data_IF_391227094800
#
_entry.id   IF_391227094800
#
_cell.length_a   1.000
_cell.length_b   1.000
_cell.length_c   1.000
_cell.angle_alpha   90.00
_cell.angle_beta   90.00
_cell.angle_gamma   90.00
#
_symmetry.space_group_name_H-M   'P 1'
#
loop_
_entity.id
_entity.type
_entity.pdbx_description
1 polymer ?
#
# COMPACT_ATOMS: atom_id res chain seq x y z
N UNK A 1 -9.32 -21.91 18.59
CA UNK A 1 -8.22 -21.66 19.06
C UNK A 1 -7.93 -20.92 20.19
N UNK A 2 -6.54 -21.11 20.72
CA UNK A 2 -5.82 -20.69 22.44
C UNK A 2 -6.28 -18.91 22.01
N UNK A 3 -6.41 -18.84 22.85
CA UNK A 3 -6.59 -16.99 23.78
C UNK A 3 -4.88 -16.36 23.89
N UNK A 4 -4.34 -17.07 23.39
CA UNK A 4 -3.38 -16.99 23.66
C UNK A 4 -2.47 -15.92 22.49
N UNK A 5 -2.17 -14.62 23.69
CA UNK A 5 -1.46 -13.12 23.42
C UNK A 5 -1.61 -12.58 21.93
N UNK A 6 -2.68 -11.87 22.09
CA UNK A 6 -2.95 -10.78 20.67
C UNK A 6 -1.53 -9.96 20.92
N UNK A 7 -1.04 -9.66 19.59
CA UNK A 7 -0.11 -8.88 19.66
C UNK A 7 -0.54 -7.27 19.42
N UNK A 8 0.31 -6.03 20.14
CA UNK A 8 -0.16 -5.21 19.37
C UNK A 8 0.18 -4.48 17.99
N UNK A 9 -0.33 -3.79 17.45
CA UNK A 9 -0.07 -3.17 16.20
C UNK A 9 1.97 -2.39 16.01
N UNK A 10 2.19 -2.10 17.06
CA UNK A 10 3.43 -2.02 17.34
C UNK A 10 4.57 -3.02 17.37
N UNK A 11 4.26 -4.35 18.34
CA UNK A 11 4.92 -5.23 18.47
C UNK A 11 4.97 -6.45 16.82
N UNK A 12 3.92 -6.51 16.54
CA UNK A 12 4.02 -7.37 14.84
C UNK A 12 2.37 -6.75 14.62
N UNK A 13 2.92 -5.62 13.42
CA UNK A 13 2.12 -4.69 12.49
C UNK A 13 0.87 -6.24 11.43
N UNK A 14 1.58 -7.30 11.12
CA UNK A 14 1.18 -8.04 10.64
C UNK A 14 0.50 -9.34 11.46
N UNK A 15 0.78 -9.92 12.34
CA UNK A 15 0.13 -9.80 13.89
C UNK A 15 -1.33 -9.56 14.56
N UNK A 16 -1.41 -7.92 14.30
CA UNK A 16 -2.04 -7.12 14.68
C UNK A 16 -2.99 -7.63 13.52
N UNK A 17 -3.09 -7.58 12.44
CA UNK A 17 -3.90 -7.23 11.00
C UNK A 17 -4.57 -8.96 11.20
N UNK A 18 -3.99 -9.76 11.34
CA UNK A 18 -4.71 -11.16 11.38
C UNK A 18 -5.54 -10.95 12.88
N UNK A 19 -4.89 -10.58 14.15
CA UNK A 19 -5.79 -10.66 15.52
C UNK A 19 -6.93 -9.99 15.26
N UNK A 20 -6.86 -8.25 14.35
CA UNK A 20 -7.73 -7.65 14.70
C UNK A 20 -9.27 -8.13 13.45
N UNK A 21 -8.66 -8.58 12.51
CA UNK A 21 -9.63 -8.92 11.30
C UNK A 21 -10.69 -10.64 11.98
N UNK A 22 -9.60 -11.61 12.47
CA UNK A 22 -10.00 -12.33 13.37
C UNK A 22 -11.56 -12.11 14.83
N UNK A 23 -11.12 -11.31 15.53
CA UNK A 23 -11.99 -10.52 16.30
C UNK A 23 -12.97 -10.01 15.74
N UNK A 24 -12.71 -9.12 15.16
CA UNK A 24 -13.60 -8.63 14.61
C UNK A 24 -14.86 -9.12 13.35
N UNK A 25 -14.30 -9.41 12.96
CA UNK A 25 -15.43 -11.10 11.66
C UNK A 25 -15.93 -12.06 12.73
N UNK A 26 -14.75 -12.87 13.17
CA UNK A 26 -15.52 -14.28 14.32
C UNK A 26 -15.56 -14.37 15.51
N UNK A 27 -15.42 -13.19 16.47
CA UNK A 27 -15.29 -12.91 17.70
C UNK A 27 -16.93 -12.77 17.88
N UNK A 28 -17.08 -12.94 19.05
CA UNK A 28 -18.83 -12.57 19.63
C UNK A 28 -18.24 -11.62 20.90
N UNK A 29 -17.23 -10.53 21.06
CA UNK A 29 -17.29 -9.62 22.16
C UNK A 29 -17.95 -8.29 21.02
N UNK A 30 -18.60 -6.69 21.88
CA UNK A 30 -18.64 -6.32 20.87
C UNK A 30 -17.81 -5.37 19.91
N UNK A 31 -18.24 -5.15 18.92
CA UNK A 31 -17.62 -4.51 17.98
C UNK A 31 -16.46 -3.34 18.22
N UNK A 32 -16.90 -2.36 18.59
CA UNK A 32 -16.46 -1.08 19.47
C UNK A 32 -15.52 -1.55 20.87
N UNK A 33 -15.40 -2.80 21.59
CA UNK A 33 -14.58 -3.48 22.18
C UNK A 33 -13.53 -3.92 21.83
N UNK A 34 -14.00 -4.40 20.65
CA UNK A 34 -12.74 -4.98 19.59
C UNK A 34 -12.10 -3.70 19.06
N UNK A 35 -12.54 -3.25 18.68
CA UNK A 35 -11.85 -1.76 17.78
C UNK A 35 -11.27 -1.17 18.76
N UNK A 36 -11.41 -0.79 20.47
CA UNK A 36 -10.74 -0.06 21.17
C UNK A 36 -9.61 -1.06 22.03
N UNK A 37 -9.47 -2.09 21.29
CA UNK A 37 -8.67 -2.98 22.07
C UNK A 37 -7.34 -2.87 20.74
N UNK A 38 -7.63 -2.45 19.99
CA UNK A 38 -5.97 -2.25 18.55
C UNK A 38 -6.32 -1.18 17.81
N UNK A 39 -6.69 0.00 18.44
CA UNK A 39 -7.17 1.63 17.83
C UNK A 39 -7.49 2.45 19.57
N UNK A 40 -6.94 3.58 19.28
CA UNK A 40 -7.00 4.77 20.04
C UNK A 40 -8.53 5.16 19.44
N UNK A 41 -9.15 5.18 20.65
CA UNK A 41 -11.11 5.55 20.85
C UNK A 41 -11.14 6.95 19.92
N UNK A 42 -10.19 7.58 19.90
CA UNK A 42 -10.49 9.46 19.46
C UNK A 42 -9.18 9.15 17.97
N UNK A 43 -8.75 8.43 17.53
CA UNK A 43 -7.75 7.66 16.30
C UNK A 43 -8.22 8.64 15.15
N UNK A 44 -6.98 8.99 14.63
CA UNK A 44 -7.58 10.11 13.02
C UNK A 44 -7.88 8.61 12.21
N UNK A 45 -8.55 8.24 11.73
CA UNK A 45 -8.68 7.49 10.61
C UNK A 45 -9.30 7.47 9.16
N UNK A 46 -8.48 7.40 7.87
CA UNK A 46 -9.40 8.02 6.92
C UNK A 46 -9.61 6.40 6.17
N UNK A 47 -10.30 6.46 5.00
CA UNK A 47 -10.48 5.40 3.83
C UNK A 47 -10.88 5.94 2.40
N UNK A 48 -10.24 5.60 1.84
CA UNK A 48 -10.71 6.63 0.19
C UNK A 48 -10.24 7.86 0.43
N UNK A 49 -9.41 8.48 0.88
CA UNK A 49 -9.18 10.16 0.91
C UNK A 49 -10.62 10.37 1.59
N UNK A 50 -11.58 9.57 2.27
CA UNK A 50 -12.84 10.16 3.42
C UNK A 50 -12.57 10.02 4.79
N UNK A 51 -12.98 10.97 5.26
CA UNK A 51 -13.07 10.65 7.51
C UNK A 51 -13.74 9.47 7.60
N UNK A 52 -13.04 8.45 9.03
CA UNK A 52 -13.48 7.42 9.04
C UNK A 52 -14.90 7.85 10.24
N UNK A 53 -15.76 7.38 9.56
CA UNK A 53 -17.12 7.62 10.48
C UNK A 53 -17.11 6.42 11.30
N UNK A 54 -16.53 6.52 12.70
CA UNK A 54 -16.43 5.25 13.58
C UNK A 54 -17.91 4.49 13.95
N UNK A 55 -19.10 5.39 14.08
CA UNK A 55 -20.28 5.02 14.13
C UNK A 55 -21.14 3.89 12.94
N UNK A 56 -20.98 4.49 12.03
CA UNK A 56 -20.93 3.53 10.80
C UNK A 56 -20.26 3.02 10.31
N UNK A 57 -19.15 2.84 10.72
CA UNK A 57 -18.14 1.76 10.00
C UNK A 57 -18.56 0.56 11.20
N UNK A 58 -18.45 0.60 12.50
CA UNK A 58 -18.32 -0.48 13.39
C UNK A 58 -19.90 -1.37 13.38
N UNK A 59 -21.06 -0.15 13.26
CA UNK A 59 -22.16 -0.72 12.54
C UNK A 59 -21.72 -1.53 11.57
N UNK A 60 -21.69 -1.14 10.31
CA UNK A 60 -21.39 -1.96 9.34
C UNK A 60 -20.60 -3.35 9.37
N UNK A 61 -19.33 -3.35 10.53
CA UNK A 61 -18.91 -4.02 11.10
C UNK A 61 -19.37 -5.60 11.56
N UNK A 62 -20.46 -4.72 12.64
CA UNK A 62 -21.51 -5.60 13.32
C UNK A 62 -22.60 -6.29 12.65
N UNK A 63 -23.13 -5.55 10.97
CA UNK A 63 -23.93 -6.42 10.35
C UNK A 63 -22.94 -7.24 9.92
N UNK A 64 -22.01 -7.08 8.95
CA UNK A 64 -21.37 -8.19 8.28
C UNK A 64 -20.86 -9.00 8.99
N UNK A 65 -20.69 -9.38 10.31
CA UNK A 65 -20.19 -10.38 11.70
C UNK A 65 -21.57 -10.95 11.60
N UNK A 66 -22.42 -10.53 11.69
CA UNK A 66 -24.24 -11.13 11.51
C UNK A 66 -24.68 -12.30 10.50
N UNK A 67 -23.45 -11.76 9.37
CA UNK A 67 -23.86 -12.96 8.09
C UNK A 67 -22.89 -14.29 8.47
N UNK A 68 -22.13 -14.48 9.18
CA UNK A 68 -21.32 -15.80 9.81
C UNK A 68 -20.60 -15.97 8.18
N UNK A 69 -20.34 -15.13 7.37
CA UNK A 69 -19.56 -15.87 6.47
C UNK A 69 -18.04 -15.91 6.65
N UNK A 70 -17.69 -16.72 6.09
CA UNK A 70 -16.03 -17.05 6.71
C UNK A 70 -15.53 -15.72 5.97
N UNK A 71 -14.16 -15.61 6.52
CA UNK A 71 -13.36 -14.59 5.76
C UNK A 71 -11.69 -15.34 5.02
N UNK A 72 -11.14 -14.74 4.47
CA UNK A 72 -9.64 -15.41 4.52
C UNK A 72 -8.98 -13.87 4.18
N UNK A 73 -7.96 -13.63 5.12
CA UNK A 73 -7.29 -12.48 4.82
C UNK A 73 -5.36 -13.19 3.89
N UNK A 74 -5.31 -12.09 3.44
CA UNK A 74 -3.82 -12.39 2.17
C UNK A 74 -3.48 -11.13 2.60
N UNK A 75 -1.87 -11.20 3.10
CA UNK A 75 -1.20 -10.13 3.71
C UNK A 75 -0.36 -10.49 2.45
N UNK A 76 0.04 -9.37 1.64
CA UNK A 76 1.22 -9.35 0.18
C UNK A 76 1.99 -8.54 0.82
N UNK A 77 1.98 -7.93 1.27
CA UNK A 77 3.19 -6.22 1.54
C UNK A 77 2.86 -6.26 2.84
N UNK A 78 3.92 -5.75 3.81
CA UNK A 78 4.07 -4.99 5.36
C UNK A 78 5.68 -4.52 5.04
N UNK A 79 5.65 -3.39 5.68
CA UNK A 79 6.62 -2.31 5.77
C UNK A 79 6.64 -1.30 7.27
N UNK A 80 7.53 -1.92 7.96
CA UNK A 80 7.27 -1.36 9.57
C UNK A 80 8.76 -0.23 9.42
N UNK A 81 8.48 0.90 9.75
CA UNK A 81 9.60 1.73 10.57
C UNK A 81 9.08 2.93 11.55
N UNK A 82 9.36 2.00 12.99
CA UNK A 82 9.38 2.44 14.14
C UNK A 82 7.94 2.36 14.57
N UNK A 83 7.45 2.67 15.08
CA UNK A 83 5.85 3.55 15.01
C UNK A 83 4.99 3.45 13.76
N UNK A 84 5.63 3.43 12.61
CA UNK A 84 5.11 3.35 11.13
C UNK A 84 5.12 2.16 11.13
N UNK A 85 3.55 1.80 10.43
CA UNK A 85 3.76 0.65 9.35
C UNK A 85 2.61 1.07 7.80
N UNK A 86 2.97 0.36 6.72
CA UNK A 86 2.61 0.29 5.90
C UNK A 86 1.87 -1.22 5.52
N UNK A 87 0.87 -1.49 4.83
CA UNK A 87 0.73 -2.84 4.37
C UNK A 87 -0.24 -2.67 3.64
N UNK A 88 -0.51 -3.92 2.50
CA UNK A 88 -1.21 -4.53 1.48
C UNK A 88 -1.58 -5.66 1.92
N UNK A 89 -2.73 -5.75 1.83
CA UNK A 89 -3.50 -7.29 1.82
C UNK A 89 -4.85 -7.23 1.26
N UNK A 90 -5.48 -8.58 1.21
CA UNK A 90 -6.76 -9.03 0.41
C UNK A 90 -7.53 -9.41 1.68
N UNK A 91 -9.05 -8.65 2.09
CA UNK A 91 -9.77 -9.49 2.79
C UNK A 91 -10.73 -10.32 1.55
N UNK A 92 -10.90 -11.72 1.81
CA UNK A 92 -11.85 -12.42 0.72
C UNK A 92 -13.02 -13.04 1.73
N UNK A 93 -13.95 -13.11 0.87
CA UNK A 93 -15.25 -13.23 2.04
C UNK A 93 -16.02 -14.13 0.65
N UNK A 94 -16.57 -15.24 0.77
CA UNK A 94 -16.91 -15.87 -0.03
C UNK A 94 -19.03 -15.90 0.14
N UNK A 95 -19.23 -15.42 -1.37
CA UNK A 95 -21.14 -15.00 -1.35
C UNK A 95 -21.67 -16.74 -1.57
N UNK A 96 -22.99 -16.42 -1.45
CA UNK A 96 -23.92 -17.37 -2.13
C UNK A 96 -23.18 -17.33 -3.44
N UNK A 97 -23.91 -18.60 -3.89
CA UNK A 97 -23.47 -18.99 -5.67
C UNK A 97 -22.03 -18.83 -5.89
N UNK A 98 -21.14 -19.32 -4.77
CA UNK A 98 -19.85 -19.23 -5.44
C UNK A 98 -18.92 -17.91 -5.55
N UNK A 99 -19.83 -17.11 -5.74
CA UNK A 99 -19.13 -15.96 -5.73
C UNK A 99 -18.20 -15.08 -4.93
N UNK A 100 -16.76 -15.08 -4.44
CA UNK A 100 -16.05 -14.57 -3.86
C UNK A 100 -15.73 -12.80 -4.54
N UNK A 101 -15.98 -12.63 -3.08
CA UNK A 101 -15.62 -10.79 -3.28
C UNK A 101 -14.32 -10.59 -2.50
N UNK A 102 -13.39 -10.16 -2.86
CA UNK A 102 -12.25 -9.76 -2.61
C UNK A 102 -11.96 -8.54 -2.88
N UNK A 103 -11.91 -7.99 -1.03
CA UNK A 103 -11.39 -6.54 -0.80
C UNK A 103 -9.35 -6.32 -0.78
N UNK A 104 -9.43 -5.42 -1.54
CA UNK A 104 -7.87 -5.35 -1.40
C UNK A 104 -8.06 -3.77 -0.94
N UNK A 105 -6.87 -3.80 0.30
CA UNK A 105 -6.52 -2.87 0.81
C UNK A 105 -5.14 -2.44 1.23
N UNK A 106 -4.64 -0.89 0.78
CA UNK A 106 -3.22 -0.95 1.56
C UNK A 106 -3.26 0.12 2.66
N UNK A 107 -2.93 0.14 3.82
CA UNK A 107 -3.01 1.02 4.93
C UNK A 107 -1.72 1.79 4.61
N UNK A 108 -1.27 2.89 5.58
CA UNK A 108 -0.60 3.53 6.13
C UNK A 108 -0.94 3.45 7.98
N UNK A 109 -0.16 3.40 8.71
CA UNK A 109 -0.75 3.25 10.28
C UNK A 109 0.31 3.95 11.19
N UNK A 110 0.14 4.75 12.15
CA UNK A 110 0.80 5.35 13.18
C UNK A 110 0.33 4.61 14.62
N UNK A 111 1.20 4.22 14.97
CA UNK A 111 0.96 3.55 16.47
C UNK A 111 1.27 4.46 17.66
N UNK A 112 0.54 4.70 18.51
CA UNK A 112 0.52 5.24 19.66
C UNK A 112 1.64 4.70 20.69
N UNK A 113 1.82 5.13 22.16
CA UNK A 113 3.20 4.51 22.71
C UNK A 113 2.68 2.77 23.16
N UNK A 114 1.37 3.10 23.48
CA UNK A 114 0.58 1.49 23.71
C UNK A 114 0.39 0.22 22.80
N UNK A 115 1.14 1.15 21.55
CA UNK A 115 0.94 0.05 20.55
C UNK A 115 -0.43 -0.07 19.90
N UNK A 116 -1.20 0.33 20.15
CA UNK A 116 -2.84 1.07 19.37
C UNK A 116 -2.21 1.93 18.09
N UNK A 117 -3.10 1.24 17.06
CA UNK A 117 -3.08 2.67 15.75
C UNK A 117 -3.63 3.87 16.54
N UNK A 118 -2.86 4.54 16.12
CA UNK A 118 -3.71 5.91 16.87
C UNK A 118 -4.15 6.53 15.03
N UNK A 119 -3.48 6.70 14.12
CA UNK A 119 -3.56 7.41 12.70
C UNK A 119 -3.52 6.08 11.87
N UNK A 120 -4.38 6.45 10.90
CA UNK A 120 -4.15 5.79 9.26
C UNK A 120 -4.67 6.28 8.04
N UNK A 121 -4.28 6.00 6.98
CA UNK A 121 -4.88 6.63 5.87
C UNK A 121 -4.68 5.25 5.26
N UNK A 122 -6.19 4.69 4.50
CA UNK A 122 -6.28 3.57 3.79
C UNK A 122 -6.76 3.93 2.41
N UNK A 123 -6.60 2.88 1.23
CA UNK A 123 -7.12 2.52 0.41
C UNK A 123 -7.63 1.24 0.63
N UNK A 124 -9.39 1.62 0.25
CA UNK A 124 -10.05 0.07 0.32
C UNK A 124 -11.17 -0.32 -0.76
N UNK A 125 -10.58 -1.38 -1.71
CA UNK A 125 -11.48 -1.57 -3.21
C UNK A 125 -12.04 -2.92 -2.99
N UNK A 126 -13.42 -2.95 -2.94
CA UNK A 126 -14.12 -4.16 -3.38
C UNK A 126 -14.39 -5.09 -4.96
N UNK A 127 -13.65 -5.68 -5.44
CA UNK A 127 -14.11 -6.34 -6.92
C UNK A 127 -15.28 -7.82 -6.44
N UNK A 128 -15.90 -8.06 -7.77
CA UNK A 128 -16.20 -9.73 -7.55
C UNK A 128 -15.20 -10.55 -8.80
N UNK A 129 -15.19 -11.58 -7.90
CA UNK A 129 -14.15 -12.53 -8.66
C UNK A 129 -12.65 -12.44 -8.07
N UNK A 130 -11.71 -13.47 -7.06
CA UNK A 130 -10.80 -13.42 -6.71
C UNK A 130 -10.37 -14.39 -7.45
N UNK A 131 -9.88 -14.58 -8.77
CA UNK A 131 -8.45 -15.34 -8.85
C UNK A 131 -6.84 -14.90 -8.24
N UNK A 132 -6.39 -15.72 -7.44
CA UNK A 132 -5.33 -15.13 -7.24
C UNK A 132 -4.65 -15.16 -8.51
N UNK A 133 -3.95 -13.65 -8.67
CA UNK A 133 -2.77 -14.07 -10.06
C UNK A 133 -1.89 -14.75 -10.04
N UNK A 134 -1.62 -14.90 -8.93
CA UNK A 134 -0.41 -15.95 -8.23
C UNK A 134 -0.97 -17.37 -7.72
N UNK A 135 -1.42 -18.09 -7.87
CA UNK A 135 -2.03 -18.89 -7.27
C UNK A 135 -1.13 -20.35 -6.93
N UNK A 136 0.48 -19.99 -7.57
CA UNK A 136 1.65 -20.70 -7.33
C UNK A 136 2.74 -20.14 -6.27
N UNK A 137 1.83 -19.79 -5.49
CA UNK A 137 2.76 -18.56 -4.31
C UNK A 137 2.08 -19.16 -2.85
N UNK A 138 2.34 -19.64 -1.81
CA UNK A 138 1.62 -19.49 -0.66
C UNK A 138 1.20 -18.33 -0.40
N UNK A 139 -0.36 -18.03 0.59
CA UNK A 139 -0.83 -17.27 1.09
C UNK A 139 0.25 -16.70 2.00
N UNK A 140 0.53 -15.13 1.87
CA UNK A 140 1.49 -14.31 2.72
C UNK A 140 2.93 -15.14 2.74
N UNK A 141 3.70 -15.38 1.39
CA UNK A 141 4.89 -15.63 0.93
C UNK A 141 5.36 -14.56 0.62
N UNK A 142 6.76 -13.81 1.14
CA UNK A 142 7.47 -12.88 0.44
C UNK A 142 6.40 -11.23 1.05
N UNK A 143 5.74 -11.17 2.37
CA UNK A 143 5.10 -9.95 2.66
C UNK A 143 5.89 -9.39 3.20
N UNK A 144 7.39 -9.49 3.49
CA UNK A 144 8.31 -8.88 4.75
C UNK A 144 9.73 -8.67 4.15
N UNK A 145 10.26 -7.70 4.47
CA UNK A 145 11.73 -7.61 3.78
C UNK A 145 12.21 -8.34 3.58
N UNK A 146 13.23 -8.86 3.11
CA UNK A 146 14.42 -9.98 3.34
C UNK A 146 15.04 -10.25 4.36
N UNK A 147 15.16 -11.10 5.55
CA UNK A 147 15.81 -11.31 6.27
C UNK A 147 17.20 -10.63 6.04
N UNK A 148 17.49 -10.06 7.02
CA UNK A 148 19.19 -9.17 7.33
C UNK A 148 19.40 -8.26 6.65
N UNK A 149 18.20 -7.94 5.87
CA UNK A 149 18.31 -6.68 5.18
C UNK A 149 18.11 -5.28 5.86
N UNK A 150 18.86 -4.37 5.53
CA UNK A 150 19.06 -3.00 6.20
C UNK A 150 18.48 -2.01 5.43
N UNK A 151 17.48 -1.02 5.82
CA UNK A 151 17.32 0.36 5.00
C UNK A 151 18.93 0.86 4.17
N UNK A 152 19.13 1.35 3.00
CA UNK A 152 20.44 1.64 2.66
C UNK A 152 20.42 3.25 3.43
N UNK A 153 21.90 3.71 3.78
CA UNK A 153 22.47 4.31 4.81
C UNK A 153 22.15 5.80 3.51
N UNK A 154 21.85 7.09 4.70
CA UNK A 154 21.93 8.09 4.10
C UNK A 154 22.82 8.32 2.76
N UNK A 155 22.41 9.22 1.89
CA UNK A 155 23.40 9.56 0.38
C UNK A 155 24.59 11.02 1.66
N UNK A 156 25.86 10.14 0.58
CA UNK A 156 26.76 10.92 1.16
C UNK A 156 26.58 12.56 0.60
N UNK A 157 26.53 13.67 1.31
CA UNK A 157 26.97 15.04 1.25
C UNK A 157 26.58 15.43 0.17
N UNK A 158 26.14 16.02 -0.64
CA UNK A 158 26.07 16.52 -2.14
C UNK A 158 26.16 15.84 -3.04
N UNK A 159 25.88 14.37 -2.76
CA UNK A 159 25.31 13.08 -3.39
C UNK A 159 23.93 13.30 -4.03
N UNK A 160 23.45 13.09 -5.08
CA UNK A 160 21.99 12.97 -5.09
C UNK A 160 21.17 11.33 -4.62
N UNK A 161 20.71 11.09 -3.54
CA UNK A 161 20.20 9.76 -3.21
C UNK A 161 19.62 8.86 -4.20
N UNK A 162 19.58 7.61 -4.19
CA UNK A 162 18.86 6.55 -4.95
C UNK A 162 17.79 6.75 -4.00
N UNK A 163 17.45 5.64 -5.27
CA UNK A 163 15.73 5.44 -4.91
C UNK A 163 15.28 4.73 -2.61
N UNK A 164 16.26 3.75 -2.86
CA UNK A 164 16.61 2.76 -1.38
C UNK A 164 17.42 3.96 -0.12
N UNK A 165 17.87 5.04 -0.49
CA UNK A 165 18.44 5.84 0.41
C UNK A 165 16.99 7.15 0.73
N UNK A 166 16.11 7.18 -0.45
CA UNK A 166 15.29 8.28 -0.46
C UNK A 166 14.16 8.07 -1.44
N UNK A 167 13.09 7.14 -0.76
CA UNK A 167 12.24 7.33 -1.75
C UNK A 167 11.40 7.91 -2.09
N UNK A 168 10.81 9.16 -1.46
CA UNK A 168 10.36 10.43 -1.51
C UNK A 168 11.31 11.05 -2.52
N UNK A 169 12.24 11.54 -2.15
CA UNK A 169 13.27 11.89 -3.86
C UNK A 169 13.28 11.05 -4.95
N UNK A 170 13.16 9.78 -5.16
CA UNK A 170 12.96 8.93 -6.21
C UNK A 170 11.34 9.42 -6.82
N UNK A 171 10.96 9.39 -5.96
CA UNK A 171 9.55 9.49 -6.37
C UNK A 171 9.25 10.85 -7.61
N UNK A 172 9.80 12.06 -6.58
CA UNK A 172 9.67 13.08 -7.62
C UNK A 172 10.21 13.33 -8.56
N UNK A 173 11.62 13.00 -8.48
CA UNK A 173 12.89 13.08 -9.22
C UNK A 173 12.57 11.89 -10.63
N UNK A 174 11.91 10.60 -10.88
CA UNK A 174 11.29 10.08 -11.67
C UNK A 174 10.57 10.40 -12.28
N UNK A 175 9.18 11.04 -11.77
CA UNK A 175 8.25 11.67 -12.41
C UNK A 175 8.56 13.43 -13.21
N UNK A 176 9.32 13.94 -12.70
CA UNK A 176 10.37 14.63 -13.17
C UNK A 176 11.51 14.48 -14.48
N UNK A 177 11.75 13.38 -14.62
CA UNK A 177 12.72 13.03 -15.59
C UNK A 177 12.00 12.24 -16.69
N UNK A 178 11.23 11.33 -16.03
CA UNK A 178 10.08 10.59 -16.91
C UNK A 178 9.01 11.15 -17.82
N UNK A 179 8.92 12.71 -17.26
CA UNK A 179 7.87 13.93 -18.20
C UNK A 179 8.77 15.05 -19.05
N UNK A 180 10.26 14.98 -18.66
CA UNK A 180 11.09 15.75 -19.31
C UNK A 180 11.27 15.40 -20.89
N UNK A 181 10.96 16.25 -21.84
CA UNK A 181 10.97 16.06 -23.43
C UNK A 181 12.57 15.85 -23.74
N UNK A 182 13.30 16.66 -22.84
CA UNK A 182 14.87 16.81 -23.04
C UNK A 182 15.78 15.63 -22.32
N UNK A 183 15.15 14.84 -21.65
CA UNK A 183 16.10 13.63 -20.89
C UNK A 183 15.42 12.17 -21.93
N UNK A 184 16.28 11.43 -22.54
CA UNK A 184 16.03 10.20 -22.63
C UNK A 184 14.84 9.31 -22.07
N UNK A 185 13.56 8.53 -22.70
CA UNK A 185 12.99 8.13 -21.72
C UNK A 185 13.73 6.69 -21.49
N UNK A 186 14.54 6.04 -21.57
CA UNK A 186 15.29 4.63 -21.24
C UNK A 186 16.26 5.52 -20.19
N UNK A 187 16.95 6.72 -20.64
CA UNK A 187 17.51 6.96 -18.80
C UNK A 187 16.93 7.77 -18.19
N UNK A 188 16.16 7.92 -18.24
CA UNK A 188 15.02 8.44 -16.99
C UNK A 188 14.45 7.58 -16.27
N UNK A 189 14.05 6.46 -16.74
CA UNK A 189 13.82 4.97 -16.42
C UNK A 189 15.02 4.38 -15.70
N UNK A 190 15.95 3.82 -16.34
CA UNK A 190 16.96 3.03 -16.18
C UNK A 190 18.42 3.84 -14.75
N UNK A 191 17.75 5.23 -14.88
CA UNK A 191 18.37 6.18 -13.53
C UNK A 191 17.81 5.51 -12.42
N UNK A 192 16.93 5.07 -12.79
CA UNK A 192 15.85 4.76 -10.89
C UNK A 192 15.51 3.75 -10.46
N UNK A 193 15.34 2.69 -12.19
CA UNK A 193 14.77 1.26 -11.76
C UNK A 193 16.15 -0.08 -12.52
N UNK A 194 16.34 -0.94 -12.09
CA UNK A 194 17.11 -1.88 -12.89
C UNK A 194 16.66 -1.83 -14.27
N UNK A 195 17.17 -2.95 -14.85
CA UNK A 195 16.73 -3.28 -16.23
C UNK A 195 15.66 -3.93 -16.35
N UNK A 196 15.61 -4.93 -15.38
CA UNK A 196 14.33 -5.94 -15.22
C UNK A 196 13.30 -5.68 -14.12
N UNK A 197 13.18 -4.51 -13.84
CA UNK A 197 12.33 -4.14 -13.07
C UNK A 197 10.31 -3.80 -13.86
N UNK A 198 9.73 -4.63 -12.57
CA UNK A 198 8.60 -5.34 -12.98
C UNK A 198 8.15 -3.67 -12.17
N UNK A 199 6.96 -3.23 -13.01
CA UNK A 199 5.78 -2.34 -12.90
C UNK A 199 4.38 -2.93 -12.45
N UNK A 200 3.42 -3.05 -11.60
CA UNK A 200 2.12 -3.25 -11.15
C UNK A 200 1.29 -2.41 -11.17
N UNK A 201 0.71 -1.90 -12.18
CA UNK A 201 -0.21 -0.55 -12.30
C UNK A 201 -1.81 -1.15 -12.25
N UNK A 202 -2.39 -0.70 -11.64
CA UNK A 202 -4.15 -1.20 -11.68
C UNK A 202 -4.42 -2.60 -12.55
N UNK A 203 -3.89 -3.44 -11.92
CA UNK A 203 -3.63 -5.23 -12.65
C UNK A 203 -2.69 -5.60 -13.50
N UNK A 204 -1.95 -4.56 -14.28
CA UNK A 204 -1.30 -4.98 -15.23
C UNK A 204 0.23 -4.60 -14.94
N UNK A 205 0.44 -5.63 -15.35
CA UNK A 205 2.19 -5.99 -15.10
C UNK A 205 2.92 -5.47 -16.45
N UNK A 206 3.97 -4.64 -16.22
CA UNK A 206 4.17 -4.29 -17.36
C UNK A 206 6.17 -4.04 -16.60
N UNK A 207 6.98 -4.44 -17.75
CA UNK A 207 7.90 -4.76 -17.93
C UNK A 207 8.79 -3.46 -18.52
N UNK A 208 10.28 -3.07 -18.44
CA UNK A 208 10.89 -2.18 -18.99
C UNK A 208 10.20 -1.60 -20.14
N UNK A 209 10.31 -2.36 -21.36
CA UNK A 209 9.67 -1.79 -22.50
C UNK A 209 8.07 -1.62 -22.72
N UNK A 210 7.18 -1.57 -21.93
CA UNK A 210 6.10 -1.35 -21.66
C UNK A 210 5.78 0.03 -20.88
N UNK A 211 6.83 -0.07 -19.86
CA UNK A 211 7.26 1.35 -18.96
C UNK A 211 7.77 2.62 -20.28
N UNK A 212 8.61 2.54 -20.87
CA UNK A 212 8.85 3.28 -21.90
C UNK A 212 7.46 3.68 -22.67
N UNK A 213 7.17 2.89 -23.44
CA UNK A 213 6.11 3.03 -24.54
C UNK A 213 5.00 3.78 -23.57
N UNK A 214 4.51 3.47 -22.12
CA UNK A 214 3.67 4.66 -21.59
C UNK A 214 3.90 6.10 -21.35
N UNK A 215 5.35 5.84 -21.09
CA UNK A 215 5.89 7.18 -21.04
C UNK A 215 5.70 8.47 -22.34
N UNK A 216 6.52 7.63 -23.19
CA UNK A 216 6.88 8.16 -24.72
C UNK A 216 5.15 8.23 -25.07
N UNK A 217 3.81 7.76 -25.09
CA UNK A 217 2.49 7.75 -25.27
C UNK A 217 2.39 8.92 -24.47
N UNK A 218 2.90 8.99 -22.96
CA UNK A 218 2.25 10.16 -22.49
C UNK A 218 2.74 11.42 -22.68
N UNK A 219 4.28 11.40 -23.47
CA UNK A 219 4.75 12.94 -23.45
C UNK A 219 4.57 13.32 -24.76
N UNK A 220 4.20 11.90 -25.53
CA UNK A 220 3.50 12.66 -26.92
C UNK A 220 1.77 12.97 -26.99
N UNK A 221 1.47 13.36 -25.55
CA UNK A 221 -0.03 13.77 -25.24
C UNK A 221 0.77 14.96 -24.51
N UNK A 222 1.56 15.83 -24.61
CA UNK A 222 2.12 16.78 -23.17
C UNK A 222 1.61 16.89 -21.76
N UNK A 223 1.42 15.35 -21.49
CA UNK A 223 1.11 14.90 -20.15
C UNK A 223 2.32 15.41 -19.33
N UNK A 224 1.95 15.81 -17.86
CA UNK A 224 2.60 16.47 -16.99
C UNK A 224 1.79 15.45 -15.24
N UNK A 225 2.49 14.77 -14.84
CA UNK A 225 2.21 14.39 -13.63
C UNK A 225 3.11 14.89 -12.12
N UNK A 226 2.71 16.23 -11.67
CA UNK A 226 3.53 16.64 -10.66
C UNK A 226 3.57 15.82 -9.25
N UNK A 227 4.33 15.35 -8.54
CA UNK A 227 3.68 14.11 -7.27
C UNK A 227 4.29 15.48 -6.17
N UNK A 228 3.05 15.04 -5.66
CA UNK A 228 3.06 15.53 -3.79
C UNK A 228 3.26 14.32 -2.99
N UNK A 229 4.33 13.68 -1.98
CA UNK A 229 4.94 12.62 -1.55
C UNK A 229 4.46 13.38 0.16
N UNK A 230 3.30 12.44 0.10
CA UNK A 230 2.82 12.49 2.29
C UNK A 230 3.54 11.62 3.01
N UNK A 231 4.12 10.57 2.58
CA UNK A 231 4.57 9.50 3.15
C UNK A 231 5.48 8.61 2.57
N UNK A 232 6.83 8.10 3.36
CA UNK A 232 7.79 7.10 2.47
C UNK A 232 8.22 6.56 3.63
N UNK A 233 7.60 4.98 3.75
CA UNK A 233 8.22 3.92 4.81
C UNK A 233 9.38 2.81 3.77
N UNK A 234 10.47 2.71 4.78
CA UNK A 234 11.72 1.74 4.51
C UNK A 234 11.80 0.78 5.49
N UNK A 235 11.93 -0.61 5.01
CA UNK A 235 12.54 -1.82 5.69
C UNK A 235 12.90 -2.70 4.91
N UNK A 236 14.58 -2.42 5.68
CA UNK A 236 15.41 -3.63 4.36
C UNK A 236 15.45 -3.01 3.14
N UNK A 237 15.20 -4.11 2.48
CA UNK A 237 14.86 -4.08 1.07
C UNK A 237 13.84 -3.39 0.21
N UNK A 238 12.59 -3.08 0.86
CA UNK A 238 11.34 -2.68 0.92
C UNK A 238 11.17 -1.43 1.01
N UNK A 239 10.55 -0.73 0.38
CA UNK A 239 10.10 0.76 0.93
C UNK A 239 8.16 0.57 0.56
N UNK A 240 7.42 1.67 1.18
CA UNK A 240 6.33 1.92 1.16
C UNK A 240 6.25 3.70 0.68
N UNK A 241 5.46 3.97 0.04
CA UNK A 241 5.10 5.87 -0.05
C UNK A 241 3.94 5.72 -0.51
N UNK A 242 3.15 6.86 0.16
CA UNK A 242 1.96 7.61 0.11
C UNK A 242 2.16 8.83 -0.52
N UNK A 243 1.40 9.19 -2.09
CA UNK A 243 1.58 10.41 -2.93
C UNK A 243 0.48 10.41 -3.38
N UNK A 244 0.46 11.80 -3.77
CA UNK A 244 -0.68 12.60 -4.62
C UNK A 244 -0.10 13.29 -6.19
N UNK A 245 -0.87 12.45 -7.12
CA UNK A 245 -0.40 13.12 -8.63
C UNK A 245 -1.66 14.01 -9.01
N UNK A 246 -1.69 14.86 -10.38
CA UNK A 246 -2.23 15.16 -11.19
C UNK A 246 -2.14 15.71 -12.52
N UNK A 247 -2.84 15.14 -13.35
CA UNK A 247 -2.66 15.49 -15.05
C UNK A 247 -2.67 16.55 -15.04
N UNK A 248 -1.18 17.02 -15.04
CA UNK A 248 -0.79 18.76 -15.56
C UNK A 248 -1.35 19.32 -14.57
N UNK A 249 -1.25 18.70 -13.05
CA UNK A 249 -1.76 19.76 -11.99
C UNK A 249 -2.62 19.92 -11.69
N UNK A 250 -3.77 19.68 -12.52
CA UNK A 250 -5.31 19.96 -11.72
C UNK A 250 -5.58 19.72 -10.83
N UNK A 251 -5.99 20.36 -9.73
CA UNK A 251 -5.99 19.74 -8.24
C UNK A 251 -7.40 18.84 -8.74
N UNK A 252 -8.47 19.12 -9.58
CA UNK A 252 -9.60 18.51 -9.49
C UNK A 252 -9.55 17.20 -10.40
N UNK A 253 -8.45 16.69 -10.27
CA UNK A 253 -8.01 15.52 -11.30
C UNK A 253 -6.97 14.70 -10.31
N UNK A 254 -7.09 15.15 -9.43
CA UNK A 254 -6.11 14.53 -7.78
C UNK A 254 -6.10 13.24 -7.78
N UNK A 255 -5.18 12.50 -7.87
CA UNK A 255 -4.93 10.82 -7.45
C UNK A 255 -4.36 10.31 -6.50
N UNK A 256 -4.63 10.24 -5.43
CA UNK A 256 -3.98 9.18 -4.46
C UNK A 256 -3.51 7.91 -5.13
N UNK A 257 -2.27 7.95 -4.51
CA UNK A 257 -1.84 6.82 -5.32
C UNK A 257 -0.83 5.79 -4.06
N UNK A 258 -0.95 4.53 -3.47
CA UNK A 258 -0.13 3.99 -2.85
C UNK A 258 1.06 2.98 -3.88
N UNK A 259 1.98 3.06 -3.08
CA UNK A 259 3.56 2.62 -3.63
C UNK A 259 3.99 1.90 -2.92
N UNK A 260 3.99 -0.06 -3.10
CA UNK A 260 4.83 -0.81 -2.09
C UNK A 260 6.01 -1.42 -3.36
N UNK A 261 7.17 -1.47 -3.17
CA UNK A 261 8.20 -1.87 -4.04
C UNK A 261 9.27 -2.07 -3.19
N UNK A 262 10.24 -2.96 -4.34
CA UNK A 262 11.64 -3.71 -3.80
C UNK A 262 12.57 -2.78 -4.51
N UNK A 263 14.06 -3.26 -3.45
CA UNK A 263 15.05 -2.38 -4.19
C UNK A 263 16.00 -3.15 -4.40
N UNK A 264 16.95 -3.57 -5.94
CA UNK A 264 18.08 -3.86 -5.65
C UNK A 264 18.70 -3.31 -4.81
N UNK A 265 20.62 -4.52 -4.98
CA UNK A 265 21.28 -3.97 -4.21
C UNK A 265 22.11 -2.80 -4.50
N UNK A 266 21.65 -1.92 -6.12
CA UNK A 266 22.47 -1.40 -6.25
C UNK A 266 21.46 0.35 -6.14
N UNK A 267 20.43 -0.23 -5.03
CA UNK A 267 19.23 0.96 -4.87
C UNK A 267 18.08 1.28 -5.90
N UNK A 268 18.45 0.95 -6.82
CA UNK A 268 17.20 1.41 -7.84
C UNK A 268 16.24 0.40 -6.98
N UNK A 269 15.07 0.34 -7.78
CA UNK A 269 13.76 0.09 -7.71
C UNK A 269 13.65 -1.44 -8.58
N UNK A 270 13.56 -2.64 -8.08
CA UNK A 270 13.50 -3.21 -8.91
C UNK A 270 11.94 -4.13 -9.22
N UNK A 271 11.08 -4.05 -8.73
CA UNK A 271 9.76 -4.09 -8.19
C UNK A 271 8.59 -2.81 -7.47
N UNK A 272 7.74 -2.59 -8.43
CA UNK A 272 6.94 -1.23 -7.69
C UNK A 272 5.47 -1.53 -8.18
N UNK A 273 4.90 -1.69 -7.22
CA UNK A 273 3.46 -2.04 -7.30
C UNK A 273 2.56 -0.74 -7.47
N UNK A 274 1.91 -0.10 -7.65
CA UNK A 274 0.78 1.26 -7.71
C UNK A 274 -0.40 0.80 -7.61
N UNK A 275 -1.33 0.96 -6.42
CA UNK A 275 -2.37 1.08 -6.03
C UNK A 275 -3.20 2.31 -6.36
N UNK A 276 -4.73 2.70 -7.31
CA UNK A 276 -4.85 3.98 -7.44
C UNK A 276 -5.64 4.38 -6.86
N UNK A 277 -6.46 5.60 -5.90
CA UNK A 277 -7.42 5.84 -5.22
C UNK A 277 -8.18 5.97 -5.93
N UNK A 278 -9.65 5.43 -6.18
CA UNK A 278 -10.69 5.34 -6.86
C UNK A 278 -11.21 7.22 -7.10
N UNK A 279 -10.81 7.56 -8.06
CA UNK A 279 -10.83 9.28 -8.60
C UNK A 279 -12.32 9.62 -7.67
N UNK A 280 -12.03 11.20 -7.50
CA UNK A 280 -13.63 11.27 -7.00
C UNK A 280 -14.40 11.59 -7.69
N UNK A 281 -15.70 10.96 -7.98
CA UNK A 281 -16.61 11.37 -9.12
C UNK A 281 -16.46 9.82 -10.48
N UNK A 282 -15.82 9.18 -10.01
CA UNK A 282 -15.76 7.71 -11.36
C UNK A 282 -16.87 6.79 -10.29
N UNK A 283 -18.55 7.06 -11.23
CA UNK A 283 -19.21 5.87 -11.07
C UNK A 283 -19.18 5.12 -12.41
#
# INVERSE_FOLDING_TARGET
MSTAHRPTAAEDFAGYLRAYNADVVDGSEPVDEVWDRYHVPEGAHEVNGRAFDRAKTLKGLAARRKLGAPFELHLHEVVVEGRRAAARYTLSTPMIWRVTTATEVAAFAEMAEDGRVARSSAFSASRPGWESADASLPADSGFRAEPGSAPAPPPAPGVEPTPAQDPAHYLRAYYAAGYDPDVPVAEAHDRFHTFDAVHRVGGRTMQRSGVLRSLEDARGRGHTYPVEVHETLREGNRFAARYATSRGGNAARRQGVFAFGEFAPDGRVSAVRFLLEPGHGAR
#
